data_IF_377884227892
#
_entry.id   IF_377884227892
#
_cell.length_a   1.000
_cell.length_b   1.000
_cell.length_c   1.000
_cell.angle_alpha   90.00
_cell.angle_beta   90.00
_cell.angle_gamma   90.00
#
_symmetry.space_group_name_H-M   'P 1'
#
loop_
_entity.id
_entity.type
_entity.pdbx_description
1 polymer ?
#
# COMPACT_ATOMS: atom_id res chain seq x y z
N UNK A 1 -11.31 0.23 37.73
CA UNK A 1 -10.45 0.56 36.74
C UNK A 1 -9.23 -0.40 37.30
N UNK A 2 -9.63 -1.65 36.76
CA UNK A 2 -7.97 -2.47 36.54
C UNK A 2 -6.72 -1.65 36.10
N UNK A 3 -5.87 -2.46 36.04
CA UNK A 3 -4.58 -2.01 35.76
C UNK A 3 -4.50 -2.28 34.23
N UNK A 4 -4.06 -1.27 32.87
CA UNK A 4 -4.07 -1.55 31.77
C UNK A 4 -3.41 -3.12 31.73
N UNK A 5 -3.75 -4.47 31.12
CA UNK A 5 -3.50 -5.72 30.87
C UNK A 5 -2.39 -5.38 29.96
N UNK A 6 -0.73 -5.69 30.58
CA UNK A 6 0.12 -5.65 30.03
C UNK A 6 -0.15 -6.35 28.65
N UNK A 7 0.30 -5.65 27.35
CA UNK A 7 0.74 -6.89 25.92
C UNK A 7 1.23 -7.93 26.39
N UNK A 8 0.70 -9.04 25.86
CA UNK A 8 1.69 -10.13 25.76
C UNK A 8 2.75 -10.24 25.69
N UNK A 9 3.46 -11.21 26.31
CA UNK A 9 5.15 -10.69 25.96
C UNK A 9 5.88 -11.63 24.86
N UNK A 10 4.68 -11.99 24.13
CA UNK A 10 4.39 -12.43 22.45
C UNK A 10 4.27 -11.68 21.80
N UNK A 11 3.42 -10.95 21.93
CA UNK A 11 3.14 -10.01 21.07
C UNK A 11 4.11 -9.13 20.37
N UNK A 12 4.78 -8.52 21.85
CA UNK A 12 6.08 -7.43 21.87
C UNK A 12 7.18 -7.97 21.22
N UNK A 13 6.96 -9.73 21.72
CA UNK A 13 8.58 -9.99 20.77
C UNK A 13 8.60 -10.32 19.12
N UNK A 14 7.52 -10.76 19.13
CA UNK A 14 6.88 -11.12 17.49
C UNK A 14 6.91 -9.86 16.53
N UNK A 15 6.65 -8.37 17.35
CA UNK A 15 6.60 -7.06 16.87
C UNK A 15 8.10 -6.83 16.37
N UNK A 16 9.06 -7.25 17.40
CA UNK A 16 10.39 -7.16 17.52
C UNK A 16 10.93 -7.72 15.91
N UNK A 17 10.76 -9.12 15.89
CA UNK A 17 10.68 -9.98 14.95
C UNK A 17 10.54 -9.25 13.97
N UNK A 18 9.29 -8.27 13.66
CA UNK A 18 8.44 -7.98 12.38
C UNK A 18 9.55 -6.55 11.93
N UNK A 19 9.91 -6.18 12.98
CA UNK A 19 10.64 -4.57 12.74
C UNK A 19 11.85 -5.30 12.05
N UNK A 20 12.22 -6.21 12.55
CA UNK A 20 13.72 -6.59 12.18
C UNK A 20 13.94 -6.88 10.63
N UNK A 21 12.94 -8.14 10.66
CA UNK A 21 12.71 -8.61 9.55
C UNK A 21 12.21 -7.03 8.51
N UNK A 22 11.24 -6.51 8.58
CA UNK A 22 11.14 -5.34 7.86
C UNK A 22 12.41 -4.19 7.45
N UNK A 23 12.92 -4.40 8.32
CA UNK A 23 14.57 -3.44 7.86
C UNK A 23 15.08 -4.27 7.09
N UNK A 24 14.89 -5.71 7.48
CA UNK A 24 16.22 -6.21 6.14
C UNK A 24 15.30 -6.21 4.84
N UNK A 25 14.33 -6.88 5.02
CA UNK A 25 13.42 -6.49 3.50
C UNK A 25 13.76 -5.69 2.70
N UNK A 26 13.47 -4.15 3.55
CA UNK A 26 13.65 -2.65 2.47
C UNK A 26 15.04 -2.60 1.89
N UNK A 27 16.01 -3.23 3.01
CA UNK A 27 17.56 -3.00 2.58
C UNK A 27 17.35 -4.10 0.98
N UNK A 28 16.86 -5.10 1.03
CA UNK A 28 16.69 -6.18 0.05
C UNK A 28 16.01 -5.79 -1.24
N UNK A 29 15.09 -5.01 -0.81
CA UNK A 29 13.69 -4.27 -1.96
C UNK A 29 14.45 -3.38 -2.74
N UNK A 30 15.41 -2.51 -2.25
CA UNK A 30 15.95 -1.39 -2.35
C UNK A 30 17.42 -1.83 -3.33
N UNK A 31 18.01 -3.01 -2.61
CA UNK A 31 19.34 -3.18 -3.53
C UNK A 31 18.63 -4.15 -4.82
N UNK A 32 17.30 -4.83 -4.88
CA UNK A 32 16.81 -5.86 -6.15
C UNK A 32 16.24 -4.64 -7.19
N UNK A 33 15.54 -3.61 -6.56
CA UNK A 33 15.13 -2.54 -7.44
C UNK A 33 16.30 -1.57 -8.42
N UNK A 34 17.18 -1.22 -7.81
CA UNK A 34 18.57 -0.53 -8.27
C UNK A 34 19.26 -1.51 -8.79
N UNK A 35 19.82 -2.88 -8.38
CA UNK A 35 20.07 -3.91 -9.47
C UNK A 35 19.57 -4.15 -10.91
N UNK A 36 18.39 -3.90 -11.15
CA UNK A 36 17.05 -4.49 -12.04
C UNK A 36 17.22 -3.05 -12.76
N UNK A 37 17.19 -2.11 -12.38
CA UNK A 37 16.89 -0.67 -12.87
C UNK A 37 18.59 -0.40 -13.33
N UNK A 38 19.45 -0.76 -12.96
CA UNK A 38 21.14 -0.31 -13.65
C UNK A 38 21.05 -1.61 -14.81
N UNK A 39 20.65 -2.86 -14.36
CA UNK A 39 20.69 -3.93 -15.67
C UNK A 39 20.07 -3.04 -16.78
N UNK A 40 19.01 -3.18 -16.66
CA UNK A 40 18.27 -2.03 -17.96
C UNK A 40 18.39 -1.29 -18.35
N UNK A 41 19.45 -0.54 -17.73
CA UNK A 41 20.60 0.73 -18.24
C UNK A 41 21.63 0.29 -18.94
N UNK A 42 22.34 -1.11 -18.55
CA UNK A 42 23.48 -0.99 -19.07
C UNK A 42 23.22 -2.09 -20.14
N UNK A 43 22.01 -2.29 -20.09
CA UNK A 43 21.77 -3.40 -21.49
C UNK A 43 20.90 -2.50 -22.61
N UNK A 44 20.40 -1.45 -22.43
CA UNK A 44 19.84 -0.21 -23.29
C UNK A 44 18.57 -0.87 -23.60
N UNK A 45 17.83 -1.23 -22.25
CA UNK A 45 16.19 -1.98 -22.85
C UNK A 45 15.72 -0.76 -23.01
N UNK A 46 14.34 -1.27 -23.41
CA UNK A 46 13.22 -0.22 -23.67
C UNK A 46 12.74 0.36 -22.48
N UNK A 47 12.49 2.19 -22.19
CA UNK A 47 12.88 2.77 -21.21
C UNK A 47 13.62 2.53 -20.51
N UNK A 48 14.94 2.46 -20.78
CA UNK A 48 16.48 2.81 -20.05
C UNK A 48 16.43 4.25 -19.82
N UNK A 49 16.01 4.93 -20.82
CA UNK A 49 16.18 6.47 -20.01
C UNK A 49 15.23 7.27 -18.72
N UNK A 50 14.04 6.18 -18.70
CA UNK A 50 13.51 6.58 -17.77
C UNK A 50 14.05 5.91 -16.10
N UNK A 51 14.29 4.50 -16.69
CA UNK A 51 15.42 3.84 -15.68
C UNK A 51 17.03 5.03 -15.34
N UNK A 52 17.55 4.95 -15.90
CA UNK A 52 18.57 6.61 -15.78
C UNK A 52 18.00 7.52 -14.68
N UNK A 53 16.80 7.73 -15.11
CA UNK A 53 16.22 9.64 -14.44
C UNK A 53 16.01 8.91 -13.24
N UNK A 54 15.20 7.64 -12.58
CA UNK A 54 14.83 7.07 -11.39
C UNK A 54 16.41 7.06 -10.69
N UNK A 55 17.26 5.93 -11.40
CA UNK A 55 18.47 5.78 -10.59
C UNK A 55 19.06 7.17 -9.62
N UNK A 56 18.96 8.53 -10.96
CA UNK A 56 19.52 9.69 -10.53
C UNK A 56 19.00 10.41 -9.16
N UNK A 57 17.61 10.45 -9.51
CA UNK A 57 16.81 11.16 -8.63
C UNK A 57 16.74 10.31 -7.17
N UNK A 58 16.30 9.18 -7.60
CA UNK A 58 17.19 8.30 -5.99
C UNK A 58 18.31 8.78 -5.20
N UNK A 59 19.16 8.58 -5.84
CA UNK A 59 20.58 9.05 -5.63
C UNK A 59 20.83 10.00 -4.91
N UNK A 60 19.82 11.38 -5.59
CA UNK A 60 19.96 12.77 -5.06
C UNK A 60 18.91 12.71 -3.67
N UNK A 61 18.28 12.00 -4.09
CA UNK A 61 17.18 12.33 -2.10
C UNK A 61 18.12 11.60 -1.40
N UNK A 62 19.03 10.33 -1.50
CA UNK A 62 19.04 9.51 -0.37
C UNK A 62 20.44 10.26 -0.68
N UNK A 63 20.72 10.81 -0.73
CA UNK A 63 22.30 11.49 -0.83
C UNK A 63 21.90 12.85 -0.20
N UNK A 64 20.67 13.66 -0.25
CA UNK A 64 20.52 15.07 -0.10
C UNK A 64 19.86 14.71 1.73
N UNK A 65 19.20 13.38 1.72
CA UNK A 65 18.11 13.39 3.31
C UNK A 65 19.39 12.77 4.08
N UNK A 66 20.50 12.17 3.58
CA UNK A 66 22.00 11.56 4.39
C UNK A 66 22.70 13.02 4.84
N UNK A 67 22.91 13.90 3.65
CA UNK A 67 24.08 15.08 4.01
C UNK A 67 23.12 16.17 4.81
N UNK A 68 21.74 16.73 4.95
CA UNK A 68 21.50 17.66 5.80
C UNK A 68 21.03 17.29 6.86
N UNK A 69 21.84 18.65 7.61
CA UNK A 69 21.21 18.41 9.00
C UNK A 69 19.46 18.41 9.59
N UNK A 70 19.09 18.81 8.63
CA UNK A 70 17.10 18.26 8.12
C UNK A 70 16.85 17.20 8.30
N UNK A 71 17.64 16.68 7.78
CA UNK A 71 17.14 14.80 6.95
C UNK A 71 16.52 15.28 5.67
N UNK A 72 15.19 14.48 6.01
CA UNK A 72 13.97 14.88 4.75
C UNK A 72 13.07 15.85 4.79
N UNK A 73 13.48 16.56 5.57
CA UNK A 73 12.42 17.74 5.06
C UNK A 73 14.09 18.84 4.35
N UNK A 74 14.30 18.50 4.16
CA UNK A 74 15.87 19.66 3.14
C UNK A 74 14.79 19.79 1.58
N UNK A 75 15.09 20.87 1.28
CA UNK A 75 14.47 21.76 -0.03
C UNK A 75 14.47 20.95 -0.85
N UNK A 76 15.48 20.13 -1.17
CA UNK A 76 15.40 18.90 -2.31
C UNK A 76 14.56 17.53 -2.19
N UNK A 77 14.32 17.45 -1.02
CA UNK A 77 13.46 15.95 -0.53
C UNK A 77 11.89 16.58 -0.60
N UNK A 78 11.88 17.70 -0.14
CA UNK A 78 10.43 18.55 -0.38
C UNK A 78 10.02 18.97 -1.73
N UNK A 79 10.83 19.54 -2.40
CA UNK A 79 10.89 19.64 -4.01
C UNK A 79 10.44 18.44 -4.67
N UNK A 80 11.09 17.21 -4.32
CA UNK A 80 11.01 15.99 -4.88
C UNK A 80 9.48 15.48 -5.04
N UNK A 81 9.41 15.50 -3.36
CA UNK A 81 8.28 15.44 -2.96
C UNK A 81 6.75 15.87 -3.95
N UNK A 82 7.08 16.93 -3.90
CA UNK A 82 5.82 17.86 -4.64
C UNK A 82 5.88 17.82 -6.10
N UNK A 83 7.10 18.01 -7.36
CA UNK A 83 7.04 17.65 -8.51
C UNK A 83 6.89 16.56 -9.07
N UNK A 84 7.22 15.29 -7.70
CA UNK A 84 7.57 13.75 -8.95
C UNK A 84 6.42 13.28 -7.92
N UNK A 85 6.40 12.89 -6.82
CA UNK A 85 5.66 11.97 -5.95
C UNK A 85 4.36 12.27 -5.84
N UNK A 86 3.99 13.19 -5.31
CA UNK A 86 2.49 13.71 -4.97
C UNK A 86 2.17 13.52 -6.30
N UNK A 87 2.27 14.34 -7.41
CA UNK A 87 1.72 13.94 -9.06
C UNK A 87 1.81 12.68 -9.11
N UNK A 88 2.88 11.53 -9.06
CA UNK A 88 2.81 10.16 -9.46
C UNK A 88 1.76 9.51 -8.51
N UNK A 89 1.35 9.73 -7.27
CA UNK A 89 0.37 9.19 -6.82
C UNK A 89 -0.47 9.90 -6.93
N UNK A 90 -1.11 10.83 -7.22
CA UNK A 90 -2.02 11.35 -7.88
C UNK A 90 -2.56 10.50 -8.77
N UNK A 91 -1.66 10.71 -9.82
CA UNK A 91 -2.15 9.42 -11.35
C UNK A 91 -2.42 8.16 -10.77
N UNK A 92 -1.64 7.49 -9.78
CA UNK A 92 -2.03 6.37 -9.41
C UNK A 92 -3.32 5.92 -9.14
N UNK A 93 -3.51 6.98 -8.03
CA UNK A 93 -5.07 6.66 -7.53
C UNK A 93 -5.95 6.69 -8.61
N UNK A 94 -6.02 7.91 -9.73
CA UNK A 94 -6.91 8.14 -10.29
C UNK A 94 -7.05 7.46 -11.49
N UNK A 95 -6.23 6.35 -11.79
CA UNK A 95 -6.22 4.92 -12.63
C UNK A 95 -7.01 4.11 -11.82
N UNK A 96 -6.69 3.74 -10.19
CA UNK A 96 -7.27 2.75 -9.24
C UNK A 96 -8.66 3.59 -9.44
N UNK A 97 -9.47 4.38 -9.37
CA UNK A 97 -10.37 5.11 -8.88
C UNK A 97 -10.98 4.90 -11.07
N UNK A 98 -10.23 5.18 -11.68
CA UNK A 98 -10.99 4.78 -13.00
C UNK A 98 -11.24 3.19 -13.55
N UNK A 99 -10.17 2.28 -12.84
CA UNK A 99 -10.35 0.81 -12.79
C UNK A 99 -10.87 0.28 -12.05
N UNK A 100 -11.30 1.04 -11.09
CA UNK A 100 -12.49 0.44 -10.16
C UNK A 100 -14.00 0.64 -10.76
N UNK A 101 -14.08 1.70 -11.34
CA UNK A 101 -15.65 2.12 -11.61
C UNK A 101 -15.71 1.45 -13.17
N UNK A 102 -14.88 0.87 -13.69
CA UNK A 102 -14.58 0.02 -14.88
C UNK A 102 -15.51 -1.05 -14.47
N UNK A 103 -14.61 -1.91 -13.70
CA UNK A 103 -14.78 -3.31 -12.75
C UNK A 103 -16.02 -3.00 -12.12
N UNK A 104 -16.69 -1.95 -11.47
CA UNK A 104 -18.22 -1.65 -10.78
C UNK A 104 -19.15 -2.08 -12.53
N UNK A 105 -18.73 -1.23 -13.48
CA UNK A 105 -19.63 -1.28 -14.88
C UNK A 105 -19.55 -2.60 -15.40
N UNK A 106 -18.71 -3.70 -15.55
CA UNK A 106 -18.88 -4.91 -15.42
C UNK A 106 -19.39 -5.64 -14.42
N UNK A 107 -19.39 -5.47 -13.50
CA UNK A 107 -19.62 -6.28 -12.67
C UNK A 107 -21.27 -5.96 -12.38
N UNK A 108 -22.03 -4.99 -12.55
CA UNK A 108 -23.28 -4.14 -12.86
C UNK A 108 -23.48 -5.44 -14.10
N UNK A 109 -22.94 -4.96 -15.53
CA UNK A 109 -23.44 -5.95 -16.77
C UNK A 109 -23.56 -7.11 -16.65
N UNK A 110 -22.79 -7.71 -15.29
CA UNK A 110 -22.58 -9.17 -16.31
C UNK A 110 -23.97 -9.76 -14.72
N UNK A 111 -24.85 -10.21 -15.27
CA UNK A 111 -25.97 -10.48 -14.53
C UNK A 111 -25.96 -11.81 -13.89
N UNK A 112 -24.97 -11.49 -12.86
CA UNK A 112 -25.21 -11.64 -10.89
C UNK A 112 -26.24 -11.23 -10.38
N UNK A 113 -26.57 -11.98 -9.74
CA UNK A 113 -27.64 -11.49 -8.80
C UNK A 113 -27.38 -10.35 -7.37
N UNK A 114 -26.06 -10.32 -7.43
CA UNK A 114 -25.39 -9.78 -6.18
C UNK A 114 -25.15 -8.54 -6.49
N UNK A 115 -25.18 -8.20 -7.82
CA UNK A 115 -23.82 -7.35 -8.16
C UNK A 115 -24.58 -5.17 -7.86
N UNK A 116 -25.65 -5.18 -8.15
CA UNK A 116 -26.19 -4.40 -7.49
C UNK A 116 -26.38 -4.04 -5.61
N UNK A 117 -26.32 -4.83 -4.93
CA UNK A 117 -25.80 -4.89 -3.70
C UNK A 117 -24.35 -4.46 -3.13
N UNK A 118 -23.71 -4.95 -3.99
CA UNK A 118 -22.42 -4.20 -3.81
C UNK A 118 -21.52 -3.58 -3.84
N UNK A 119 -22.26 -2.79 -5.57
CA UNK A 119 -22.07 -1.46 -5.78
C UNK A 119 -23.23 -0.58 -4.71
N UNK A 120 -24.09 -0.66 -4.50
CA UNK A 120 -24.69 0.11 -3.17
C UNK A 120 -24.54 0.07 -2.20
N UNK A 121 -23.68 -1.07 -1.47
CA UNK A 121 -23.27 -0.92 -0.67
C UNK A 121 -21.70 -0.30 -0.57
N UNK A 122 -21.10 -0.12 -1.56
CA UNK A 122 -19.96 0.41 -1.75
C UNK A 122 -20.35 1.97 -1.69
N UNK A 123 -20.94 2.57 -2.86
CA UNK A 123 -21.69 4.06 -2.74
C UNK A 123 -22.17 4.44 -1.65
N UNK A 124 -22.85 3.67 -0.65
CA UNK A 124 -22.88 3.97 0.32
C UNK A 124 -21.94 4.53 2.10
N UNK A 125 -20.70 3.28 1.54
CA UNK A 125 -19.77 3.41 2.39
C UNK A 125 -19.16 4.83 1.53
N UNK A 126 -18.86 5.08 0.31
CA UNK A 126 -18.26 5.95 -0.06
C UNK A 126 -18.68 7.70 0.46
N UNK A 127 -20.44 7.17 0.25
CA UNK A 127 -20.79 8.47 0.98
C UNK A 127 -21.01 9.25 2.51
N UNK A 128 -21.18 7.67 3.03
CA UNK A 128 -21.16 8.07 4.52
C UNK A 128 -19.41 8.14 4.88
N UNK A 129 -18.68 7.95 4.54
CA UNK A 129 -16.76 7.98 4.69
C UNK A 129 -16.60 9.92 4.47
N UNK A 130 -17.48 10.41 3.79
CA UNK A 130 -16.98 11.54 3.12
C UNK A 130 -17.35 12.54 4.48
N UNK A 131 -16.37 13.30 4.82
CA UNK A 131 -16.47 14.17 6.12
C UNK A 131 -17.27 15.03 6.08
N UNK A 132 -18.03 15.76 4.92
CA UNK A 132 -18.83 16.72 5.10
C UNK A 132 -20.64 16.47 4.99
N UNK A 133 -20.63 14.81 4.96
CA UNK A 133 -21.73 14.36 4.89
C UNK A 133 -22.10 13.84 6.19
N UNK A 134 -20.93 13.45 7.23
CA UNK A 134 -21.35 13.63 7.96
C UNK A 134 -21.99 14.26 9.83
N UNK A 135 -22.62 15.50 8.77
CA UNK A 135 -23.37 16.31 9.50
C UNK A 135 -24.65 16.38 9.36
N UNK A 136 -25.00 15.98 7.82
CA UNK A 136 -26.49 15.47 7.24
C UNK A 136 -27.17 14.31 7.46
N UNK A 137 -26.36 13.32 7.65
CA UNK A 137 -26.60 12.24 7.47
C UNK A 137 -27.10 11.81 8.51
N UNK A 138 -28.15 10.86 8.88
CA UNK A 138 -28.61 10.25 9.99
C UNK A 138 -27.91 9.65 11.20
N UNK A 139 -27.61 10.08 12.51
CA UNK A 139 -26.32 9.43 12.84
C UNK A 139 -26.74 7.79 13.40
N UNK A 140 -28.05 6.93 12.99
CA UNK A 140 -27.82 5.52 13.06
C UNK A 140 -27.31 5.06 11.80
N UNK A 141 -27.11 5.61 10.52
CA UNK A 141 -26.72 5.33 9.38
C UNK A 141 -24.74 5.58 9.52
N UNK A 142 -24.74 6.40 10.70
CA UNK A 142 -23.13 6.51 10.53
C UNK A 142 -22.60 5.72 11.08
N UNK A 143 -23.17 5.58 12.51
CA UNK A 143 -23.10 3.97 13.40
C UNK A 143 -23.15 2.63 13.01
N UNK A 144 -23.99 2.55 12.15
CA UNK A 144 -23.96 1.24 10.98
C UNK A 144 -23.08 0.97 10.22
N UNK A 145 -22.61 2.09 9.42
CA UNK A 145 -21.00 2.37 8.88
C UNK A 145 -20.05 1.93 9.51
N UNK A 146 -19.58 2.56 11.03
CA UNK A 146 -18.80 2.42 11.75
C UNK A 146 -18.73 1.54 12.47
N UNK A 147 -19.88 0.66 12.98
CA UNK A 147 -20.00 -0.61 13.35
C UNK A 147 -18.93 -1.91 12.05
N UNK A 148 -19.81 -1.79 10.37
CA UNK A 148 -19.48 -2.36 9.51
C UNK A 148 -17.69 -2.09 9.25
N UNK A 149 -17.32 -1.31 9.43
CA UNK A 149 -15.79 -0.86 8.97
C UNK A 149 -14.99 -1.51 10.21
N UNK A 150 -15.50 -1.53 11.51
CA UNK A 150 -15.00 -1.92 12.68
C UNK A 150 -14.64 -3.59 12.69
N UNK A 151 -15.85 -3.68 12.53
CA UNK A 151 -15.92 -5.13 13.17
C UNK A 151 -15.70 -6.05 11.51
N UNK A 152 -16.63 -6.44 10.29
CA UNK A 152 -16.76 -6.96 9.17
C UNK A 152 -15.55 -7.10 8.23
N UNK A 153 -15.28 -5.40 7.83
CA UNK A 153 -14.29 -5.18 6.86
C UNK A 153 -12.96 -5.21 7.65
N UNK A 154 -12.99 -4.85 8.80
CA UNK A 154 -11.23 -5.32 9.40
C UNK A 154 -10.90 -6.49 10.07
N UNK A 155 -12.08 -7.40 9.70
CA UNK A 155 -11.70 -9.00 10.16
C UNK A 155 -11.37 -9.59 8.62
N UNK A 156 -12.06 -9.12 7.61
CA UNK A 156 -11.67 -9.11 5.71
C UNK A 156 -10.47 -8.61 5.79
N UNK A 157 -10.04 -7.55 6.30
CA UNK A 157 -8.77 -7.33 6.06
C UNK A 157 -7.86 -7.93 6.62
N UNK A 158 -7.82 -8.39 8.05
CA UNK A 158 -7.30 -9.24 8.69
C UNK A 158 -6.44 -10.54 7.90
N UNK A 159 -7.99 -11.19 7.08
CA UNK A 159 -7.95 -12.51 6.48
C UNK A 159 -6.94 -12.40 4.91
N UNK A 160 -7.47 -11.03 4.60
CA UNK A 160 -6.60 -10.45 3.33
C UNK A 160 -5.37 -10.63 3.65
N UNK A 161 -4.65 -10.21 4.94
CA UNK A 161 -3.17 -9.77 5.07
C UNK A 161 -2.63 -10.96 5.59
N UNK A 162 -3.29 -11.77 6.57
CA UNK A 162 -2.65 -12.79 6.90
C UNK A 162 -2.69 -14.12 5.44
N UNK A 163 -3.45 -14.25 4.41
CA UNK A 163 -3.59 -14.84 3.47
C UNK A 163 -2.55 -14.39 2.34
N UNK A 164 -2.48 -12.90 2.20
CA UNK A 164 -1.81 -12.55 1.80
C UNK A 164 -0.04 -12.73 1.81
N UNK A 165 0.61 -12.60 3.13
CA UNK A 165 1.85 -12.90 3.74
C UNK A 165 1.87 -14.74 3.68
N UNK A 166 1.01 -15.79 3.64
CA UNK A 166 1.01 -16.82 3.21
C UNK A 166 1.40 -16.97 1.66
N UNK A 167 0.89 -16.55 1.07
CA UNK A 167 0.85 -16.67 0.27
C UNK A 167 2.31 -16.41 -1.05
N UNK A 168 2.68 -15.20 0.05
CA UNK A 168 4.01 -14.77 -0.19
C UNK A 168 5.17 -15.56 0.25
N UNK A 169 5.33 -16.71 1.12
CA UNK A 169 5.94 -17.51 1.90
C UNK A 169 6.29 -18.80 0.95
N UNK A 170 4.66 -18.95 0.89
CA UNK A 170 4.51 -20.06 -0.18
C UNK A 170 5.49 -20.05 -1.56
N UNK A 171 5.22 -19.09 -2.16
CA UNK A 171 6.03 -18.51 -3.59
C UNK A 171 7.44 -18.78 -3.07
N UNK A 172 7.76 -18.28 -2.04
CA UNK A 172 9.41 -17.84 -1.17
C UNK A 172 10.12 -19.56 -1.30
N UNK A 173 9.20 -20.21 -0.61
CA UNK A 173 9.68 -21.40 -0.39
C UNK A 173 9.82 -22.77 -1.43
N UNK A 174 8.83 -22.51 -2.46
CA UNK A 174 8.72 -22.77 -3.87
C UNK A 174 10.05 -22.48 -5.11
N UNK A 175 10.25 -21.20 -4.10
CA UNK A 175 11.71 -20.74 -5.39
C UNK A 175 13.00 -21.24 -4.54
N UNK A 176 13.14 -20.99 -3.28
CA UNK A 176 14.27 -21.91 -2.79
C UNK A 176 14.57 -23.28 -3.24
N UNK A 177 13.44 -23.86 -3.05
CA UNK A 177 13.01 -25.51 -3.39
C UNK A 177 13.46 -25.89 -4.93
N UNK A 178 13.39 -25.02 -5.45
CA UNK A 178 13.44 -25.21 -6.72
C UNK A 178 15.13 -24.58 -6.99
N UNK A 179 15.49 -23.72 -6.92
CA UNK A 179 17.03 -23.28 -6.95
C UNK A 179 17.83 -24.32 -6.47
N UNK A 180 17.63 -25.19 -5.64
CA UNK A 180 18.59 -26.16 -5.28
C UNK A 180 18.20 -27.35 -6.16
N UNK A 181 17.77 -27.54 -7.36
CA UNK A 181 17.81 -28.85 -8.69
C UNK A 181 18.23 -28.09 -9.45
#
# INVERSE_FOLDING_TARGET
MGPPLAPPEAATTLYGWALLLGGFAIILGIANAVRFHLVRVQRGQREWLLSLLLLIVFALVVGAGLSSPEGTTGLLSEWVFDAVLAPGQATLFALSGVFLLSAAYHFLRVDRPGGIWILAGALLMLLVQTPFLYQIVPRSLVDLVDWLLSFPVMAAMRGVLLGGALAVLFISLRLIVNSAK
#
